data_IF_545611264433
#
_entry.id   IF_545611264433
#
_cell.length_a   1.000
_cell.length_b   1.000
_cell.length_c   1.000
_cell.angle_alpha   90.00
_cell.angle_beta   90.00
_cell.angle_gamma   90.00
#
_symmetry.space_group_name_H-M   'P 1'
#
loop_
_entity.id
_entity.type
_entity.pdbx_description
1 polymer ?
#
# COMPACT_ATOMS: atom_id res chain seq x y z
N UNK A 1 -14.09 -17.13 19.22
CA UNK A 1 -14.32 -18.34 17.89
C UNK A 1 -15.91 -18.14 18.41
N UNK A 2 -16.46 -18.72 19.30
CA UNK A 2 -17.89 -19.47 19.83
C UNK A 2 -19.25 -18.04 19.27
N UNK A 3 -18.80 -16.84 19.07
CA UNK A 3 -19.87 -15.30 18.67
C UNK A 3 -20.07 -15.58 16.98
N UNK A 4 -19.58 -16.39 16.58
CA UNK A 4 -19.47 -16.52 14.43
C UNK A 4 -20.00 -17.37 14.17
N UNK A 5 -20.38 -18.56 14.74
CA UNK A 5 -20.78 -19.58 14.18
C UNK A 5 -22.28 -19.25 14.41
N UNK A 6 -22.89 -18.90 15.02
CA UNK A 6 -24.44 -18.86 15.04
C UNK A 6 -24.33 -17.60 13.82
N UNK A 7 -23.77 -16.34 13.99
CA UNK A 7 -23.78 -15.54 12.57
C UNK A 7 -23.66 -16.31 10.92
N UNK A 8 -22.68 -17.34 10.92
CA UNK A 8 -22.07 -18.72 9.67
C UNK A 8 -23.62 -19.12 9.59
N UNK A 9 -24.38 -19.49 10.71
CA UNK A 9 -25.27 -19.79 9.97
C UNK A 9 -26.59 -19.37 9.33
N UNK A 10 -26.57 -18.31 9.69
CA UNK A 10 -27.77 -16.82 9.47
C UNK A 10 -27.22 -16.89 7.89
N UNK A 11 -25.73 -16.63 8.33
CA UNK A 11 -25.12 -15.87 6.76
C UNK A 11 -25.53 -16.93 5.47
N UNK A 12 -25.57 -18.54 5.84
CA UNK A 12 -25.44 -19.62 5.35
C UNK A 12 -26.62 -19.74 4.80
N UNK A 13 -28.08 -19.56 5.31
CA UNK A 13 -29.53 -19.47 5.51
C UNK A 13 -30.13 -18.16 4.41
N UNK A 14 -29.64 -16.97 4.73
CA UNK A 14 -29.52 -15.97 3.69
C UNK A 14 -29.04 -15.97 2.03
N UNK A 15 -27.91 -16.67 2.39
CA UNK A 15 -27.48 -17.26 0.72
C UNK A 15 -28.26 -17.97 0.23
N UNK A 16 -28.93 -19.12 1.17
CA UNK A 16 -30.26 -20.35 0.28
C UNK A 16 -31.39 -19.32 -0.48
N UNK A 17 -31.75 -18.42 0.83
CA UNK A 17 -32.88 -17.32 0.57
C UNK A 17 -32.69 -16.29 -0.85
N UNK A 18 -31.12 -16.00 -0.87
CA UNK A 18 -31.00 -15.15 -2.17
C UNK A 18 -30.48 -15.65 -3.27
N UNK A 19 -30.08 -17.16 -3.01
CA UNK A 19 -30.57 -17.46 -4.35
C UNK A 19 -31.95 -18.24 -5.20
N UNK A 20 -32.88 -18.20 -4.01
CA UNK A 20 -34.36 -18.55 -4.20
C UNK A 20 -34.83 -16.97 -4.87
N UNK A 21 -34.36 -16.11 -3.92
CA UNK A 21 -35.09 -14.41 -4.27
C UNK A 21 -34.42 -13.82 -5.80
N UNK A 22 -33.81 -14.66 -6.66
CA UNK A 22 -32.34 -13.77 -7.20
C UNK A 22 -32.56 -12.95 -8.32
N UNK A 23 -33.98 -12.75 -8.78
CA UNK A 23 -33.92 -11.34 -9.37
C UNK A 23 -34.50 -10.20 -8.63
N UNK A 24 -34.91 -10.36 -7.39
CA UNK A 24 -35.69 -9.47 -6.22
C UNK A 24 -34.22 -8.73 -6.11
N UNK A 25 -33.41 -9.73 -5.24
CA UNK A 25 -32.33 -9.43 -4.58
C UNK A 25 -31.30 -8.32 -5.74
N UNK A 26 -30.72 -8.82 -6.90
CA UNK A 26 -30.22 -7.67 -7.95
C UNK A 26 -30.46 -6.68 -7.91
N UNK A 27 -32.14 -6.46 -7.23
CA UNK A 27 -32.23 -4.68 -7.71
C UNK A 27 -32.20 -4.40 -6.03
N UNK A 28 -31.69 -4.61 -5.22
CA UNK A 28 -31.88 -4.08 -3.52
C UNK A 28 -30.45 -3.90 -3.14
N UNK A 29 -29.91 -2.70 -2.79
CA UNK A 29 -28.31 -2.60 -2.14
C UNK A 29 -27.89 -3.46 -1.28
N UNK A 30 -26.52 -4.03 -1.11
CA UNK A 30 -25.91 -4.78 -0.10
C UNK A 30 -26.14 -4.50 1.13
N UNK A 31 -26.15 -3.12 1.58
CA UNK A 31 -26.31 -2.46 2.68
C UNK A 31 -27.60 -2.72 3.65
N UNK A 32 -28.53 -2.90 2.79
CA UNK A 32 -30.48 -2.92 3.38
C UNK A 32 -30.61 -4.43 3.23
N UNK A 33 -29.81 -5.43 2.64
CA UNK A 33 -29.87 -6.66 3.01
C UNK A 33 -29.09 -7.34 3.77
N UNK A 34 -27.73 -6.66 4.44
CA UNK A 34 -27.01 -6.94 5.66
C UNK A 34 -28.22 -6.47 6.48
N UNK A 35 -28.62 -5.20 6.59
CA UNK A 35 -29.87 -4.63 7.84
C UNK A 35 -31.24 -5.33 7.92
N UNK A 36 -31.27 -6.10 6.89
CA UNK A 36 -32.62 -7.06 7.03
C UNK A 36 -32.59 -8.22 7.47
N UNK A 37 -31.32 -8.87 7.57
CA UNK A 37 -31.16 -10.01 8.09
C UNK A 37 -30.60 -9.69 9.26
N UNK A 38 -30.48 -8.37 10.17
CA UNK A 38 -29.66 -8.28 11.25
C UNK A 38 -28.06 -9.00 11.78
N UNK A 39 -27.68 -9.13 10.62
CA UNK A 39 -26.34 -9.53 10.45
C UNK A 39 -25.37 -8.18 10.69
N UNK A 40 -24.13 -8.68 12.09
CA UNK A 40 -23.73 -7.84 12.44
C UNK A 40 -23.10 -6.90 11.86
N UNK A 41 -22.48 -5.27 12.02
CA UNK A 41 -21.52 -4.75 11.05
C UNK A 41 -20.24 -5.17 11.02
N UNK A 42 -19.90 -5.97 12.48
CA UNK A 42 -18.37 -6.76 12.50
C UNK A 42 -18.36 -7.58 11.52
N UNK A 43 -19.32 -8.45 11.82
CA UNK A 43 -18.85 -9.61 9.94
C UNK A 43 -19.66 -9.53 9.08
N UNK A 44 -19.75 -8.10 8.84
CA UNK A 44 -20.27 -7.72 7.28
C UNK A 44 -19.50 -6.55 6.72
N UNK A 45 -18.24 -5.89 7.85
CA UNK A 45 -17.38 -5.46 7.20
C UNK A 45 -15.88 -6.58 7.11
N UNK A 46 -16.08 -7.47 8.32
CA UNK A 46 -14.46 -8.22 8.59
C UNK A 46 -14.68 -9.14 7.32
N UNK A 47 -16.22 -9.92 6.52
CA UNK A 47 -16.00 -11.13 5.97
C UNK A 47 -16.96 -10.59 4.77
N UNK A 48 -18.02 -10.29 4.72
CA UNK A 48 -18.68 -10.00 3.67
C UNK A 48 -18.30 -8.81 2.64
N UNK A 49 -18.07 -7.63 3.38
CA UNK A 49 -17.70 -6.25 2.08
C UNK A 49 -15.77 -6.78 1.34
N UNK A 50 -15.31 -7.32 2.31
CA UNK A 50 -13.99 -8.51 1.70
C UNK A 50 -14.03 -9.30 0.58
N UNK A 51 -15.63 -10.35 0.79
CA UNK A 51 -15.99 -11.40 -0.06
C UNK A 51 -16.55 -10.31 -1.31
N UNK A 52 -18.06 -9.81 -1.25
CA UNK A 52 -18.39 -9.31 -2.30
C UNK A 52 -17.36 -8.05 -3.27
N UNK A 53 -16.51 -7.43 -2.41
CA UNK A 53 -15.36 -6.63 -3.17
C UNK A 53 -14.52 -7.42 -3.81
N UNK A 54 -14.61 -8.92 -3.31
CA UNK A 54 -13.62 -9.73 -3.99
C UNK A 54 -14.37 -10.09 -5.21
N UNK A 55 -15.36 -10.59 -5.19
CA UNK A 55 -16.06 -11.17 -5.92
C UNK A 55 -16.56 -9.89 -7.37
N UNK A 56 -16.42 -8.94 -6.98
CA UNK A 56 -17.15 -7.55 -7.63
C UNK A 56 -15.99 -7.06 -8.52
N UNK A 57 -14.64 -7.48 -7.91
CA UNK A 57 -13.39 -6.49 -8.05
C UNK A 57 -12.73 -7.73 -8.97
N UNK A 58 -13.49 -7.98 -9.92
CA UNK A 58 -13.00 -8.38 -11.58
C UNK A 58 -12.35 -6.87 -12.46
N UNK A 59 -12.20 -5.78 -11.70
CA UNK A 59 -11.59 -4.48 -12.63
C UNK A 59 -10.92 -4.98 -13.19
N UNK A 60 -10.20 -5.52 -14.47
CA UNK A 60 -9.32 -5.42 -15.31
C UNK A 60 -8.03 -4.17 -14.91
N UNK A 61 -7.27 -4.24 -14.08
CA UNK A 61 -6.50 -3.54 -13.65
C UNK A 61 -5.24 -3.42 -14.95
N UNK A 62 -5.53 -2.95 -15.48
CA UNK A 62 -4.28 -2.59 -16.91
C UNK A 62 -2.88 -1.89 -16.68
N UNK A 63 -1.80 -2.93 -16.68
CA UNK A 63 -0.44 -2.12 -15.73
C UNK A 63 0.54 -1.94 -17.53
N UNK A 64 0.47 -0.36 -17.29
CA UNK A 64 1.71 -0.04 -18.11
C UNK A 64 2.77 0.36 -17.55
N UNK A 65 3.85 -0.95 -17.74
CA UNK A 65 5.45 -0.60 -17.67
C UNK A 65 6.26 0.03 -18.91
N UNK A 66 7.33 0.16 -18.10
CA UNK A 66 8.62 1.36 -18.94
C UNK A 66 7.50 2.48 -19.88
N UNK A 67 6.58 2.97 -18.76
CA UNK A 67 5.77 4.56 -19.41
C UNK A 67 6.16 5.55 -18.48
N UNK A 68 6.82 6.01 -18.95
CA UNK A 68 7.12 7.10 -18.21
C UNK A 68 5.94 8.42 -18.10
N UNK A 69 5.09 9.02 -17.59
CA UNK A 69 4.56 9.96 -17.68
C UNK A 69 5.12 11.31 -17.86
N UNK A 70 4.60 12.05 -18.91
CA UNK A 70 5.35 13.13 -19.13
C UNK A 70 4.36 14.59 -18.92
N UNK A 71 3.55 14.35 -18.74
CA UNK A 71 2.81 15.57 -18.32
C UNK A 71 1.11 14.90 -17.78
N UNK A 72 1.07 15.74 -16.75
CA UNK A 72 -0.63 15.47 -16.29
C UNK A 72 -1.31 16.77 -15.75
N UNK A 73 -2.55 16.46 -16.11
CA UNK A 73 -3.66 17.81 -16.11
C UNK A 73 -4.48 17.10 -15.67
N UNK A 74 -5.54 17.83 -14.43
CA UNK A 74 -6.56 17.54 -13.47
C UNK A 74 -6.78 16.17 -13.84
N UNK A 75 -7.75 15.77 -14.96
CA UNK A 75 -8.17 14.87 -15.56
C UNK A 75 -7.22 14.14 -16.63
N UNK A 76 -6.17 14.71 -17.45
CA UNK A 76 -5.99 13.86 -18.30
C UNK A 76 -4.23 13.51 -18.29
N UNK A 77 -3.81 12.47 -19.16
CA UNK A 77 -2.74 12.04 -18.24
C UNK A 77 -2.05 11.84 -20.00
N UNK A 78 -0.99 12.19 -20.19
CA UNK A 78 -0.06 12.03 -21.36
C UNK A 78 1.41 11.32 -20.62
N UNK A 79 1.84 10.26 -21.67
CA UNK A 79 3.03 9.44 -21.71
C UNK A 79 3.81 9.96 -22.49
N UNK A 80 5.46 8.99 -22.46
CA UNK A 80 6.33 9.54 -23.34
C UNK A 80 6.07 8.94 -24.88
N UNK A 81 5.70 7.89 -24.82
CA UNK A 81 5.94 6.84 -26.10
C UNK A 81 4.10 7.45 -27.14
N UNK A 82 3.56 8.42 -26.42
CA UNK A 82 2.26 8.41 -26.84
C UNK A 82 1.28 7.59 -27.13
N UNK A 83 1.68 5.87 -26.67
CA UNK A 83 0.81 5.25 -26.65
C UNK A 83 -0.31 4.90 -25.90
N UNK A 84 -0.18 5.74 -25.20
CA UNK A 84 -1.26 6.15 -23.91
C UNK A 84 -1.49 7.54 -23.84
N UNK A 85 -2.74 8.10 -24.20
CA UNK A 85 -3.71 9.42 -23.88
C UNK A 85 -4.87 9.56 -23.30
N UNK A 86 -4.85 9.22 -21.73
CA UNK A 86 -6.54 9.25 -21.68
C UNK A 86 -7.09 9.98 -20.29
N UNK A 87 -8.20 10.19 -20.38
CA UNK A 87 -9.18 11.18 -19.78
C UNK A 87 -9.82 9.62 -18.37
N UNK A 88 -9.12 10.28 -16.77
CA UNK A 88 -9.64 9.75 -16.21
C UNK A 88 -10.87 10.46 -15.07
N UNK A 89 -11.40 10.20 -14.20
CA UNK A 89 -12.55 11.24 -13.32
C UNK A 89 -11.46 10.92 -11.74
N UNK A 90 -10.31 10.62 -11.74
CA UNK A 90 -9.77 10.58 -10.19
C UNK A 90 -8.27 10.14 -11.03
N UNK A 91 -7.03 10.41 -10.42
CA UNK A 91 -5.70 10.25 -10.68
C UNK A 91 -5.29 10.26 -9.21
N UNK A 92 -4.41 9.02 -8.83
CA UNK A 92 -3.92 8.73 -7.83
C UNK A 92 -2.12 8.34 -7.73
N UNK A 93 -1.73 9.19 -7.13
CA UNK A 93 0.21 9.41 -7.13
C UNK A 93 0.61 8.73 -6.45
N UNK A 94 1.43 7.45 -6.80
CA UNK A 94 2.19 6.78 -5.75
C UNK A 94 4.11 7.19 -6.30
N UNK A 95 4.23 8.28 -6.40
CA UNK A 95 5.56 8.51 -6.59
C UNK A 95 6.16 9.24 -5.73
N UNK A 96 7.36 10.11 -5.26
CA UNK A 96 7.63 11.19 -5.08
C UNK A 96 7.30 12.64 -5.18
N UNK A 97 7.18 13.24 -4.55
CA UNK A 97 6.19 15.12 -4.39
C UNK A 97 7.07 15.48 -5.82
N UNK A 98 8.30 15.35 -6.07
CA UNK A 98 8.97 15.96 -6.62
C UNK A 98 8.86 16.05 -8.16
N UNK A 99 8.73 14.55 -8.28
CA UNK A 99 8.21 13.92 -9.37
C UNK A 99 7.34 14.20 -9.90
N UNK A 100 5.94 14.37 -9.37
CA UNK A 100 4.50 15.04 -9.22
C UNK A 100 5.09 16.39 -9.43
N UNK A 101 5.68 17.22 -8.83
CA UNK A 101 5.53 18.30 -9.14
C UNK A 101 6.23 18.71 -10.72
N UNK A 102 7.22 17.99 -11.15
CA UNK A 102 7.03 18.11 -12.40
C UNK A 102 6.48 17.62 -13.17
N UNK A 103 5.41 16.50 -12.91
CA UNK A 103 5.01 16.24 -14.35
C UNK A 103 3.09 17.06 -14.52
N UNK A 104 3.46 18.02 -13.21
CA UNK A 104 2.11 18.98 -13.84
C UNK A 104 2.53 20.06 -14.41
N UNK A 105 1.30 20.59 -15.46
CA UNK A 105 1.59 21.52 -16.16
C UNK A 105 1.69 22.82 -15.81
N UNK A 106 0.87 22.96 -14.74
CA UNK A 106 0.20 24.41 -14.16
C UNK A 106 -0.59 23.65 -12.77
N UNK A 107 0.43 23.70 -11.55
CA UNK A 107 0.28 23.39 -10.33
C UNK A 107 0.04 24.69 -9.21
N UNK A 108 -1.41 24.88 -8.47
CA UNK A 108 -1.41 25.36 -8.03
C UNK A 108 -0.46 26.08 -6.77
N UNK A 109 -0.30 27.20 -6.24
CA UNK A 109 0.77 27.80 -4.91
C UNK A 109 0.55 27.07 -4.02
N UNK A 110 -0.92 26.22 -3.55
CA UNK A 110 -0.86 25.31 -2.14
C UNK A 110 0.00 23.96 -2.57
N UNK A 111 -0.29 23.53 -3.59
CA UNK A 111 -0.06 22.08 -4.16
C UNK A 111 1.39 22.35 -4.32
N UNK A 112 2.20 23.46 -4.92
CA UNK A 112 3.34 23.96 -5.14
C UNK A 112 4.12 23.77 -3.55
N UNK A 113 3.38 24.66 -2.83
CA UNK A 113 4.11 24.71 -1.02
C UNK A 113 4.42 23.43 -0.38
N UNK A 114 2.79 22.79 -0.86
CA UNK A 114 2.72 21.47 0.07
C UNK A 114 3.49 20.09 -0.50
N UNK A 115 4.04 20.38 -1.46
CA UNK A 115 4.78 18.71 -2.64
C UNK A 115 5.92 19.48 -2.26
N UNK A 116 6.35 21.00 -2.15
CA UNK A 116 7.90 21.62 -2.91
C UNK A 116 8.76 21.28 -1.52
N UNK A 117 7.84 21.22 -0.15
CA UNK A 117 8.74 21.75 1.28
C UNK A 117 8.86 20.15 1.91
N UNK A 118 9.21 18.98 1.16
CA UNK A 118 9.54 17.87 1.38
C UNK A 118 10.93 17.96 1.24
N UNK A 119 12.02 16.86 2.20
CA UNK A 119 13.05 17.33 2.58
C UNK A 119 13.38 15.49 2.21
N UNK A 120 14.00 14.83 1.45
CA UNK A 120 14.94 13.67 1.11
C UNK A 120 16.11 13.09 1.22
N UNK A 121 16.50 12.43 1.74
CA UNK A 121 17.68 12.19 2.04
C UNK A 121 18.21 10.82 0.69
N UNK A 122 19.27 11.05 0.42
CA UNK A 122 19.89 10.09 -0.45
C UNK A 122 20.78 9.08 0.68
N UNK A 123 20.37 7.43 0.44
CA UNK A 123 21.35 6.58 0.99
C UNK A 123 21.44 5.54 0.07
N UNK A 124 22.44 5.33 0.08
CA UNK A 124 23.86 4.97 -0.76
C UNK A 124 24.09 3.20 -0.87
N UNK A 125 23.03 2.41 -1.12
CA UNK A 125 23.33 0.68 -0.97
C UNK A 125 24.54 0.06 -1.63
N UNK A 126 25.48 0.14 -0.79
CA UNK A 126 26.48 -1.39 -1.50
C UNK A 126 26.44 -2.69 -0.94
N UNK A 127 25.77 -3.69 -2.49
CA UNK A 127 25.91 -5.08 -2.47
C UNK A 127 26.93 -5.25 -2.73
N UNK A 128 27.86 -6.18 -2.26
CA UNK A 128 29.00 -6.58 -2.76
C UNK A 128 29.14 -8.45 -1.86
N UNK A 129 29.67 -9.31 -2.49
CA UNK A 129 29.69 -10.46 -2.41
C UNK A 129 31.08 -11.05 -1.72
N UNK A 130 32.10 -9.86 -1.77
CA UNK A 130 33.37 -10.24 -1.87
C UNK A 130 33.30 -10.20 0.14
N UNK A 131 33.95 -11.27 0.27
CA UNK A 131 34.64 -11.55 1.69
C UNK A 131 35.65 -11.10 2.06
N UNK A 132 36.77 -11.23 1.10
CA UNK A 132 37.80 -10.74 1.80
C UNK A 132 38.07 -9.41 1.87
N UNK A 133 37.20 -8.24 1.01
CA UNK A 133 36.96 -7.07 1.37
C UNK A 133 36.32 -6.60 2.67
N UNK A 134 35.36 -7.20 3.18
CA UNK A 134 34.02 -7.08 3.96
C UNK A 134 35.21 -7.62 5.47
N UNK A 135 35.90 -8.29 5.26
CA UNK A 135 37.02 -8.64 6.33
C UNK A 135 38.24 -7.83 7.11
N UNK A 136 38.06 -7.11 5.95
CA UNK A 136 39.23 -6.17 5.75
C UNK A 136 38.54 -4.82 6.77
N UNK A 137 37.55 -4.58 6.20
CA UNK A 137 36.55 -3.35 6.16
C UNK A 137 35.63 -3.44 7.33
N UNK A 138 35.09 -4.05 7.64
CA UNK A 138 33.62 -4.64 8.81
C UNK A 138 33.90 -5.46 9.57
N UNK A 139 33.42 -5.74 10.99
CA UNK A 139 33.20 -6.87 11.88
C UNK A 139 32.42 -8.12 11.08
N UNK A 140 32.91 -8.80 10.47
CA UNK A 140 31.98 -9.74 10.28
C UNK A 140 31.75 -10.65 11.13
N UNK A 141 30.47 -11.26 11.44
CA UNK A 141 30.09 -12.31 11.80
C UNK A 141 28.93 -13.51 10.72
N UNK A 142 29.96 -14.78 10.11
CA UNK A 142 29.30 -15.24 9.30
C UNK A 142 28.14 -16.00 9.88
N UNK A 143 27.92 -16.29 11.17
CA UNK A 143 26.79 -17.04 12.06
C UNK A 143 24.68 -16.56 11.93
N UNK A 144 25.16 -15.06 11.59
CA UNK A 144 24.10 -14.34 10.95
C UNK A 144 24.01 -12.81 9.83
N UNK A 145 22.65 -12.93 9.77
CA UNK A 145 22.68 -11.30 8.52
C UNK A 145 22.96 -10.62 9.16
N UNK A 146 24.07 -9.76 8.28
CA UNK A 146 24.59 -7.83 9.23
C UNK A 146 24.45 -7.20 8.08
N UNK A 147 23.78 -5.90 8.69
CA UNK A 147 24.28 -4.63 7.87
C UNK A 147 24.75 -3.81 8.33
N UNK A 148 25.64 -3.20 7.73
CA UNK A 148 26.53 -1.83 8.02
C UNK A 148 25.59 -0.67 7.72
N UNK A 149 26.10 0.27 8.85
CA UNK A 149 25.67 1.80 8.55
C UNK A 149 26.40 2.87 8.66
N UNK A 150 26.39 3.60 7.59
CA UNK A 150 28.05 4.53 7.56
C UNK A 150 26.97 5.86 7.33
N UNK A 151 26.53 6.11 8.69
CA UNK A 151 26.35 7.77 8.58
C UNK A 151 27.82 8.94 8.53
N UNK A 152 27.70 9.12 7.19
CA UNK A 152 28.79 9.69 6.84
C UNK A 152 28.74 11.26 6.73
N UNK A 153 29.07 11.76 8.33
CA UNK A 153 29.03 13.00 9.02
C UNK A 153 30.63 13.19 8.75
N UNK A 154 31.72 13.23 7.97
CA UNK A 154 33.07 13.41 7.77
C UNK A 154 34.36 13.04 8.56
N UNK A 155 34.03 12.36 9.46
CA UNK A 155 35.12 11.70 10.48
C UNK A 155 34.00 10.58 11.94
N UNK A 156 34.34 9.61 11.36
CA UNK A 156 33.80 8.46 11.92
C UNK A 156 34.00 7.76 11.09
N UNK A 157 35.40 6.63 11.44
CA UNK A 157 35.96 5.55 10.23
C UNK A 157 35.27 4.26 11.35
N UNK A 158 33.97 4.41 11.98
CA UNK A 158 33.10 3.23 12.99
C UNK A 158 32.02 3.08 11.97
N UNK A 159 31.52 2.04 11.57
CA UNK A 159 30.53 1.75 10.72
C UNK A 159 29.76 1.59 11.86
N UNK A 160 28.46 2.23 12.32
CA UNK A 160 27.41 1.48 13.62
C UNK A 160 26.97 0.26 12.83
N UNK A 161 27.19 -0.78 13.53
CA UNK A 161 26.80 -1.95 13.47
C UNK A 161 25.35 -2.40 14.36
N UNK A 162 24.39 -2.41 13.18
CA UNK A 162 23.00 -2.97 13.90
C UNK A 162 22.65 -4.51 13.59
N UNK A 163 23.03 -5.17 14.59
CA UNK A 163 22.69 -6.99 14.86
C UNK A 163 20.98 -6.50 14.35
N UNK A 164 20.52 -8.06 13.79
CA UNK A 164 19.40 -7.84 13.59
C UNK A 164 18.45 -8.40 14.83
N UNK A 165 18.33 -8.54 16.04
CA UNK A 165 18.08 -8.70 17.14
C UNK A 165 17.11 -7.44 17.81
N UNK A 166 17.85 -6.12 17.09
CA UNK A 166 18.24 -5.23 17.86
C UNK A 166 16.54 -4.41 16.81
N UNK A 167 16.17 -5.41 15.36
CA UNK A 167 14.84 -4.49 14.89
C UNK A 167 14.09 -5.59 15.50
N UNK A 168 13.73 -5.83 16.81
CA UNK A 168 12.26 -6.39 16.90
C UNK A 168 11.57 -5.09 16.93
N UNK A 169 10.60 -5.16 15.84
CA UNK A 169 9.35 -4.17 15.38
C UNK A 169 8.97 -3.42 16.70
N UNK A 170 8.87 -2.39 16.36
CA UNK A 170 8.41 -1.66 18.01
C UNK A 170 6.63 -2.40 18.08
N UNK A 171 6.69 -3.37 19.16
CA UNK A 171 5.69 -4.03 19.55
C UNK A 171 4.50 -3.26 19.33
N UNK A 172 3.61 -3.41 18.75
CA UNK A 172 1.97 -2.65 18.53
C UNK A 172 1.48 -2.54 20.02
N UNK A 173 1.93 -2.84 20.84
CA UNK A 173 1.56 -2.93 22.28
C UNK A 173 1.13 -1.80 23.12
N UNK A 174 1.92 -0.51 23.12
CA UNK A 174 1.75 0.62 23.81
C UNK A 174 1.00 1.87 22.99
N UNK A 175 0.51 1.69 21.65
CA UNK A 175 -0.43 2.54 21.43
C UNK A 175 -1.66 2.21 21.04
N UNK A 176 -2.53 1.93 22.26
CA UNK A 176 -3.62 1.93 22.81
C UNK A 176 -4.07 1.49 24.03
N UNK A 177 -3.88 2.95 24.84
CA UNK A 177 -4.50 2.81 26.44
C UNK A 177 -5.67 4.11 26.06
N UNK A 178 -6.83 3.92 26.01
CA UNK A 178 -7.66 4.49 26.35
C UNK A 178 -7.65 4.67 28.17
#
# INVERSE_FOLDING_TARGET
MQKLESEIKRFGWLLKLISWLEPIFICIPIWLTARLFCLSSCFTNAMLYPLTTLFFRHSQTKFYFNQSTRKVTLTNVYTDSDQFNGSFDFIIFACDAETVLKIFENPSKIQQAVLGNIRYFDDVTYTHTDLDYMKTHYNVHLEFDQYFIHSNMKDSRQPLEMPLESIESPTTSNCIKT
#
